data_IF_372847243163
#
_entry.id   IF_372847243163
#
_cell.length_a   1.000
_cell.length_b   1.000
_cell.length_c   1.000
_cell.angle_alpha   90.00
_cell.angle_beta   90.00
_cell.angle_gamma   90.00
#
_symmetry.space_group_name_H-M   'P 1'
#
loop_
_entity.id
_entity.type
_entity.pdbx_description
1 polymer ?
#
# COMPACT_ATOMS: atom_id res chain seq x y z
N UNK A 1 -10.34 -20.43 7.85
CA UNK A 1 -10.29 -18.63 8.46
C UNK A 1 -9.55 -17.88 7.76
N UNK A 2 -7.95 -18.18 7.53
CA UNK A 2 -6.87 -17.71 7.22
C UNK A 2 -7.06 -16.81 5.64
N UNK A 3 -7.76 -18.17 4.37
CA UNK A 3 -7.64 -17.79 3.00
C UNK A 3 -8.31 -16.60 2.95
N UNK A 4 -9.94 -16.25 3.66
CA UNK A 4 -10.78 -15.29 3.95
C UNK A 4 -10.50 -13.47 4.40
N UNK A 5 -9.37 -13.84 5.32
CA UNK A 5 -8.32 -12.64 5.46
C UNK A 5 -6.86 -12.34 4.65
N UNK A 6 -6.90 -13.39 4.08
CA UNK A 6 -5.42 -13.00 2.97
C UNK A 6 -6.86 -12.42 1.59
N UNK A 7 -7.91 -12.81 1.39
CA UNK A 7 -8.11 -11.99 0.25
C UNK A 7 -8.90 -10.45 0.38
N UNK A 8 -9.73 -10.93 1.52
CA UNK A 8 -10.41 -9.27 2.09
C UNK A 8 -9.70 -8.04 2.60
N UNK A 9 -8.39 -8.47 3.09
CA UNK A 9 -7.58 -7.42 3.69
C UNK A 9 -7.02 -6.72 2.55
N UNK A 10 -6.58 -6.88 1.42
CA UNK A 10 -6.29 -6.24 -0.01
C UNK A 10 -7.51 -5.97 -0.62
N UNK A 11 -8.42 -6.02 -0.51
CA UNK A 11 -9.70 -5.67 -0.86
C UNK A 11 -10.06 -3.98 -0.22
N UNK A 12 -10.71 -4.76 1.29
CA UNK A 12 -10.66 -3.34 1.97
C UNK A 12 -9.41 -2.14 1.52
N UNK A 13 -7.83 -2.66 2.12
CA UNK A 13 -6.81 -1.70 1.58
C UNK A 13 -7.17 -0.99 0.54
N UNK A 14 -7.31 -1.67 -0.78
CA UNK A 14 -8.07 -0.56 -1.75
C UNK A 14 -8.70 0.02 -2.01
N UNK A 15 -10.11 -0.34 -1.53
CA UNK A 15 -11.41 0.64 -1.25
C UNK A 15 -11.23 1.66 -0.46
N UNK A 16 -10.30 1.31 0.37
CA UNK A 16 -9.78 2.82 1.46
C UNK A 16 -8.88 3.50 0.61
N UNK A 17 -7.90 3.36 -0.38
CA UNK A 17 -7.27 4.08 -1.36
C UNK A 17 -7.46 4.18 -1.99
N UNK A 18 -8.85 4.20 -2.93
CA UNK A 18 -9.70 4.30 -4.06
C UNK A 18 -10.64 6.08 -3.47
N UNK A 19 -10.96 5.78 -2.18
CA UNK A 19 -11.93 6.55 -1.20
C UNK A 19 -10.43 8.02 -1.02
N UNK A 20 -9.46 7.58 -0.45
CA UNK A 20 -8.51 8.83 -0.34
C UNK A 20 -7.93 9.54 -1.48
N UNK A 21 -7.72 8.62 -2.73
CA UNK A 21 -7.61 9.37 -4.00
C UNK A 21 -8.73 10.17 -4.31
N UNK A 22 -10.14 9.97 -4.65
CA UNK A 22 -11.09 11.05 -4.47
C UNK A 22 -11.23 12.07 -3.72
N UNK A 23 -11.13 11.53 -2.34
CA UNK A 23 -10.94 12.95 -1.31
C UNK A 23 -9.89 13.56 -0.99
N UNK A 24 -8.49 13.47 -1.96
CA UNK A 24 -7.92 14.03 -1.84
C UNK A 24 -6.66 13.83 -0.29
N UNK A 25 -7.13 12.80 0.10
CA UNK A 25 -5.81 12.30 1.46
C UNK A 25 -5.22 11.37 1.25
N UNK A 26 -4.13 11.38 2.05
CA UNK A 26 -3.34 11.20 2.51
C UNK A 26 -3.32 9.35 3.34
N UNK A 27 -3.20 8.61 2.41
CA UNK A 27 -3.54 7.12 3.27
C UNK A 27 -2.52 7.25 5.13
N UNK A 28 -3.25 6.79 5.90
CA UNK A 28 -2.72 6.50 6.99
C UNK A 28 -1.40 6.15 7.43
N UNK A 29 -1.11 5.24 6.41
CA UNK A 29 0.28 4.11 6.51
C UNK A 29 1.05 5.40 6.42
N UNK A 30 1.03 6.18 5.89
CA UNK A 30 2.07 7.41 5.07
C UNK A 30 1.85 8.43 5.85
N UNK A 31 0.72 9.38 6.50
CA UNK A 31 0.06 10.04 6.93
C UNK A 31 1.18 10.33 8.28
N UNK A 32 2.51 11.42 7.85
CA UNK A 32 3.12 12.00 8.95
C UNK A 32 2.75 13.76 9.56
N UNK A 33 2.58 14.17 10.28
CA UNK A 33 2.28 15.60 10.77
C UNK A 33 3.43 16.58 10.05
N UNK A 34 4.04 16.32 9.36
CA UNK A 34 5.31 16.67 8.60
C UNK A 34 5.25 16.52 7.24
N UNK A 35 4.30 15.85 6.52
CA UNK A 35 4.01 15.47 5.39
C UNK A 35 3.08 16.37 4.10
N UNK A 36 3.38 17.19 3.88
CA UNK A 36 2.41 18.57 3.24
C UNK A 36 2.25 18.17 1.66
N UNK A 37 1.22 17.73 0.80
CA UNK A 37 1.03 17.43 -0.51
C UNK A 37 1.36 18.90 -1.03
N UNK A 38 1.95 19.53 -2.09
CA UNK A 38 2.58 20.22 -3.27
C UNK A 38 1.56 19.97 -4.29
N UNK A 39 1.62 18.69 -4.35
CA UNK A 39 0.79 18.64 -6.22
C UNK A 39 0.09 17.09 -5.97
N UNK A 40 -1.30 17.49 -6.72
CA UNK A 40 -2.35 16.54 -6.63
C UNK A 40 -2.01 15.04 -7.91
N UNK A 41 -0.70 15.67 -8.40
CA UNK A 41 -0.10 14.47 -8.76
C UNK A 41 -0.44 13.46 -8.02
N UNK A 42 0.49 13.47 -6.71
CA UNK A 42 0.77 12.55 -5.93
C UNK A 42 -0.49 11.53 -5.69
N UNK A 43 -1.82 11.95 -5.80
CA UNK A 43 -2.93 11.50 -5.41
C UNK A 43 -3.08 9.92 -6.72
N UNK A 44 -2.38 10.29 -7.69
CA UNK A 44 -2.60 9.01 -8.62
C UNK A 44 -1.54 8.29 -8.64
N UNK A 45 -0.35 8.84 -7.90
CA UNK A 45 1.08 7.64 -7.78
C UNK A 45 0.64 7.19 -6.83
N UNK A 46 -0.18 7.44 -5.64
CA UNK A 46 -0.14 6.76 -4.14
C UNK A 46 -1.14 5.76 -4.72
N UNK A 47 -2.37 5.81 -5.27
CA UNK A 47 -3.01 4.51 -6.01
C UNK A 47 -2.38 4.22 -6.87
N UNK A 48 -1.93 4.46 -7.94
CA UNK A 48 -0.97 3.02 -8.64
C UNK A 48 -0.45 2.29 -7.74
N UNK A 49 0.83 3.16 -6.91
CA UNK A 49 1.29 2.25 -5.96
C UNK A 49 0.80 1.37 -5.20
N UNK A 50 -0.46 1.55 -4.49
CA UNK A 50 -1.26 1.27 -3.89
C UNK A 50 -2.25 -0.15 -4.27
N UNK A 51 -2.33 0.02 -5.75
CA UNK A 51 -2.74 -1.16 -6.32
C UNK A 51 -1.86 -1.97 -6.70
N UNK A 52 -0.48 -1.72 -6.77
CA UNK A 52 0.82 -2.86 -7.33
C UNK A 52 1.04 -3.30 -5.55
N UNK A 53 0.76 -2.56 -5.18
CA UNK A 53 0.77 -3.03 -3.67
C UNK A 53 -0.13 -4.39 -3.23
N UNK A 54 -1.42 -3.97 -3.36
CA UNK A 54 -2.39 -4.80 -3.12
C UNK A 54 -1.95 -6.18 -4.17
N UNK A 55 -1.26 -6.23 -5.42
CA UNK A 55 -1.41 -7.44 -6.20
C UNK A 55 -0.18 -7.85 -5.59
N UNK A 56 0.60 -7.27 -5.33
CA UNK A 56 2.05 -8.07 -4.41
C UNK A 56 1.35 -8.91 -3.42
N UNK A 57 0.94 -8.31 -2.48
CA UNK A 57 0.34 -8.68 -1.34
C UNK A 57 -0.38 -9.95 -1.32
N UNK A 58 -1.35 -10.09 -2.25
CA UNK A 58 -2.29 -11.04 -3.04
C UNK A 58 -1.56 -12.28 -3.35
N UNK A 59 -0.47 -12.23 -4.24
CA UNK A 59 0.32 -13.27 -4.47
C UNK A 59 1.40 -13.68 -3.45
N UNK A 60 1.87 -13.03 -2.56
CA UNK A 60 2.96 -12.70 -1.64
C UNK A 60 1.69 -14.26 -0.53
N UNK A 61 0.48 -13.87 -0.25
CA UNK A 61 -0.27 -14.72 0.60
C UNK A 61 -0.60 -15.69 -0.35
N UNK A 62 -1.31 -16.27 -1.27
CA UNK A 62 -0.86 -17.74 -2.02
C UNK A 62 -0.13 -18.09 -1.96
N UNK A 63 1.26 -17.99 -2.71
CA UNK A 63 2.52 -18.08 -2.10
C UNK A 63 3.02 -19.09 -0.74
N UNK A 64 2.61 -18.17 0.29
CA UNK A 64 2.35 -18.70 1.27
C UNK A 64 1.92 -19.76 1.95
N UNK A 65 0.62 -19.86 1.24
CA UNK A 65 -0.08 -20.62 1.81
C UNK A 65 0.70 -22.08 1.09
N UNK A 66 0.55 -21.74 -0.52
CA UNK A 66 1.25 -23.09 -1.19
C UNK A 66 1.71 -23.70 -0.97
N UNK A 67 2.88 -22.77 -0.74
CA UNK A 67 4.45 -23.40 -0.38
C UNK A 67 4.80 -23.22 1.33
N UNK A 68 3.94 -23.38 2.15
CA UNK A 68 3.90 -23.37 3.76
C UNK A 68 5.09 -22.84 4.16
N UNK A 69 5.24 -21.47 3.86
CA UNK A 69 6.46 -20.98 3.89
C UNK A 69 6.63 -20.17 5.34
N UNK A 70 7.79 -20.78 5.88
CA UNK A 70 7.68 -20.35 7.90
C UNK A 70 7.96 -18.72 8.21
N UNK A 71 8.70 -18.05 6.56
CA UNK A 71 8.68 -16.52 6.86
C UNK A 71 7.43 -15.75 6.35
N UNK A 72 6.47 -16.26 5.89
CA UNK A 72 5.50 -15.73 4.70
C UNK A 72 4.89 -14.43 5.09
N UNK A 73 4.31 -14.59 6.58
CA UNK A 73 3.90 -13.43 7.47
C UNK A 73 4.54 -12.25 7.52
N UNK A 74 6.15 -12.30 7.58
CA UNK A 74 7.09 -11.51 7.29
C UNK A 74 7.27 -10.64 6.23
N UNK A 75 7.47 -11.51 5.19
CA UNK A 75 7.42 -11.53 3.50
C UNK A 75 5.97 -10.12 3.19
N UNK A 76 5.38 -10.68 3.57
CA UNK A 76 3.87 -10.23 3.08
C UNK A 76 3.70 -8.57 3.91
N UNK A 77 4.28 -8.62 5.72
CA UNK A 77 4.31 -7.28 6.37
C UNK A 77 5.57 -6.14 5.78
N UNK A 78 6.67 -7.03 5.30
CA UNK A 78 7.53 -6.52 4.89
C UNK A 78 7.56 -5.83 3.14
N UNK A 79 6.86 -6.32 2.18
CA UNK A 79 6.30 -6.07 0.60
C UNK A 79 5.04 -4.63 1.00
N UNK A 80 4.29 -5.03 2.09
CA UNK A 80 3.38 -4.31 2.66
C UNK A 80 4.18 -2.83 2.90
N UNK A 81 4.70 -2.69 3.92
CA UNK A 81 5.41 -1.16 4.53
C UNK A 81 6.82 -0.98 3.51
N UNK A 82 7.27 -1.80 2.59
CA UNK A 82 7.98 -1.38 1.93
C UNK A 82 7.40 -0.63 0.62
N UNK A 83 6.37 -0.95 0.30
CA UNK A 83 5.59 -0.32 -0.93
C UNK A 83 5.07 1.51 -0.49
N UNK A 84 4.20 1.16 0.72
CA UNK A 84 4.19 2.44 1.52
C UNK A 84 5.19 3.29 1.74
N UNK A 85 6.53 3.06 1.99
CA UNK A 85 7.55 3.81 2.04
C UNK A 85 7.92 4.20 0.42
N UNK A 86 7.80 3.78 -0.40
CA UNK A 86 8.29 3.91 -1.72
C UNK A 86 7.15 4.71 -2.15
N UNK A 87 6.22 5.16 -1.91
CA UNK A 87 5.18 6.12 -2.02
C UNK A 87 5.80 7.66 -1.44
N UNK A 88 5.95 7.54 -0.38
CA UNK A 88 6.69 8.41 0.37
C UNK A 88 8.13 9.15 -0.27
N UNK A 89 8.95 8.26 -0.59
CA UNK A 89 9.99 8.52 -1.06
C UNK A 89 10.05 9.18 -2.51
N UNK A 90 9.07 8.87 -3.42
CA UNK A 90 8.44 9.10 -5.04
C UNK A 90 7.73 10.25 -4.76
N UNK A 91 7.36 10.22 -3.54
CA UNK A 91 6.88 12.14 -3.59
C UNK A 91 7.45 12.82 -2.81
N UNK A 92 8.53 12.19 -2.46
CA UNK A 92 9.57 13.55 -1.99
C UNK A 92 10.25 13.97 -3.19
N UNK A 93 10.99 12.62 -3.71
CA UNK A 93 12.03 12.80 -4.87
C UNK A 93 11.15 13.72 -6.41
N UNK A 94 10.04 13.80 -6.50
CA UNK A 94 9.05 14.52 -7.28
C UNK A 94 8.65 15.53 -7.50
N UNK A 95 8.80 15.88 -5.87
CA UNK A 95 8.53 17.76 -5.32
C UNK A 95 7.00 17.29 -5.39
N UNK A 96 6.24 16.29 -5.25
CA UNK A 96 4.84 16.71 -4.98
C UNK A 96 4.25 16.37 -3.53
N UNK A 97 5.72 16.17 -2.42
CA UNK A 97 5.50 16.71 -0.95
C UNK A 97 6.48 16.98 -0.41
N UNK A 98 6.02 17.96 1.00
CA UNK A 98 7.35 18.01 1.30
C UNK A 98 7.41 17.81 2.97
#
# INVERSE_FOLDING_TARGET
>A
MFKILIIVNPLLFLMYNIMCHFKKRIIYTIKSKNFIIINDKFFNIQLLLSFINCILISIIAYLWESLNLQFGLALYLGVFWTINYLIKGIAIFKKYAK
#
